data_IF_738308571045
#
_entry.id   IF_738308571045
#
_cell.length_a   1.000
_cell.length_b   1.000
_cell.length_c   1.000
_cell.angle_alpha   90.00
_cell.angle_beta   90.00
_cell.angle_gamma   90.00
#
_symmetry.space_group_name_H-M   'P 1'
#
loop_
_entity.id
_entity.type
_entity.pdbx_description
1 polymer ?
#
# COMPACT_ATOMS: atom_id res chain seq x y z
N UNK A 1 32.10 20.19 51.12
CA UNK A 1 33.06 20.61 50.63
C UNK A 1 33.97 18.97 50.72
N UNK A 2 34.24 18.88 49.00
CA UNK A 2 35.29 17.69 48.49
C UNK A 2 35.28 17.55 47.36
N UNK A 3 36.21 18.13 46.77
CA UNK A 3 37.23 17.71 46.23
C UNK A 3 37.37 17.34 44.71
N UNK A 4 38.30 18.06 43.95
CA UNK A 4 38.75 17.88 42.44
C UNK A 4 38.73 16.17 42.18
N UNK A 5 38.85 16.20 41.34
CA UNK A 5 40.04 15.43 39.99
C UNK A 5 40.20 14.44 40.07
N UNK A 6 40.70 13.79 38.92
CA UNK A 6 41.55 12.87 38.12
C UNK A 6 40.73 12.16 36.98
N UNK A 7 41.74 12.54 35.87
CA UNK A 7 41.78 12.59 34.41
C UNK A 7 42.80 11.33 34.55
N UNK A 8 42.63 10.19 33.13
CA UNK A 8 43.65 8.97 32.41
C UNK A 8 43.60 8.54 31.43
N UNK A 9 44.10 9.38 30.35
CA UNK A 9 44.27 9.09 29.15
C UNK A 9 45.38 7.63 29.17
N UNK A 10 44.91 7.09 27.74
CA UNK A 10 45.73 5.90 27.97
C UNK A 10 45.77 5.99 26.08
N UNK A 11 47.12 6.28 25.18
CA UNK A 11 46.67 6.04 23.92
C UNK A 11 47.95 4.94 24.25
N UNK A 12 47.83 3.91 23.01
CA UNK A 12 48.75 2.99 21.92
C UNK A 12 48.86 3.51 20.61
N UNK A 13 50.17 3.95 19.92
CA UNK A 13 50.06 3.92 18.80
C UNK A 13 50.95 2.86 18.47
N UNK A 14 50.48 2.66 17.02
CA UNK A 14 51.50 1.98 15.98
C UNK A 14 52.20 0.76 16.01
N UNK A 15 52.12 0.25 14.99
CA UNK A 15 53.61 -0.53 14.11
C UNK A 15 53.53 -1.02 12.86
N UNK A 16 53.12 -0.19 12.10
CA UNK A 16 53.65 -0.72 10.25
C UNK A 16 54.14 -1.90 9.58
N UNK A 17 54.34 -3.13 9.28
CA UNK A 17 55.81 -3.48 8.72
C UNK A 17 54.94 -3.34 6.92
N UNK A 18 55.95 -3.46 6.07
CA UNK A 18 55.69 -3.60 4.83
C UNK A 18 56.84 -4.75 4.12
N UNK A 19 56.54 -5.46 3.12
CA UNK A 19 57.60 -5.56 1.94
C UNK A 19 56.32 -6.83 1.08
N UNK A 20 56.47 -5.96 -0.14
CA UNK A 20 57.58 -6.24 -1.59
C UNK A 20 57.56 -7.78 -1.59
N UNK A 21 57.32 -8.08 -2.58
CA UNK A 21 57.89 -9.30 -3.63
C UNK A 21 57.25 -8.48 -5.17
N UNK A 22 58.45 -8.14 -5.85
CA UNK A 22 57.75 -8.21 -7.71
C UNK A 22 57.88 -9.69 -8.18
N UNK A 23 57.43 -10.10 -9.02
CA UNK A 23 57.95 -10.66 -10.02
C UNK A 23 56.87 -10.91 -11.16
N UNK A 24 56.57 -10.45 -12.20
CA UNK A 24 56.43 -10.08 -13.79
C UNK A 24 56.95 -11.82 -14.25
N UNK A 25 56.47 -12.95 -14.87
CA UNK A 25 56.77 -13.94 -15.41
C UNK A 25 55.77 -14.41 -16.62
N UNK A 26 56.06 -14.11 -17.62
CA UNK A 26 55.27 -14.71 -18.85
C UNK A 26 55.05 -16.68 -19.27
N UNK A 27 53.83 -16.94 -18.92
CA UNK A 27 53.73 -18.30 -19.10
C UNK A 27 53.05 -18.65 -20.28
N UNK A 28 53.37 -19.11 -21.46
CA UNK A 28 52.49 -19.30 -22.97
C UNK A 28 51.71 -20.77 -22.38
N UNK A 29 50.95 -21.16 -22.48
CA UNK A 29 49.92 -22.56 -22.28
C UNK A 29 49.06 -22.30 -22.69
N UNK A 30 48.75 -22.99 -24.47
CA UNK A 30 47.83 -23.49 -25.22
C UNK A 30 47.21 -24.63 -24.56
N UNK A 31 45.24 -24.26 -24.21
CA UNK A 31 44.60 -25.30 -24.15
C UNK A 31 43.21 -25.64 -23.72
N UNK A 32 42.76 -26.19 -24.41
CA UNK A 32 41.30 -26.20 -24.36
C UNK A 32 40.04 -25.61 -23.87
N UNK A 33 38.82 -25.37 -24.19
CA UNK A 33 37.40 -26.27 -24.25
C UNK A 33 36.43 -25.43 -22.88
N UNK A 34 35.50 -24.46 -22.87
CA UNK A 34 34.68 -24.38 -21.79
C UNK A 34 33.66 -23.39 -22.35
N UNK A 35 32.42 -24.26 -22.33
CA UNK A 35 31.32 -23.30 -23.06
C UNK A 35 31.06 -22.48 -21.76
N UNK A 36 31.17 -21.37 -21.85
CA UNK A 36 31.01 -20.84 -20.39
C UNK A 36 29.52 -20.08 -20.76
N UNK A 37 28.81 -20.64 -20.49
CA UNK A 37 27.42 -20.35 -20.21
C UNK A 37 27.61 -19.07 -19.08
N UNK A 38 27.20 -17.84 -19.59
CA UNK A 38 27.19 -16.80 -19.31
C UNK A 38 25.53 -16.88 -17.89
N UNK A 39 25.96 -17.42 -17.17
CA UNK A 39 25.00 -17.54 -15.65
C UNK A 39 25.27 -16.20 -15.41
N UNK A 40 24.02 -15.50 -15.83
CA UNK A 40 23.75 -14.04 -15.45
C UNK A 40 22.62 -14.49 -13.88
N UNK A 41 23.31 -14.87 -13.23
CA UNK A 41 22.37 -14.69 -12.10
C UNK A 41 21.62 -13.59 -12.24
N UNK A 42 20.42 -13.70 -11.68
CA UNK A 42 19.22 -12.07 -11.80
C UNK A 42 20.10 -11.59 -10.48
N UNK A 43 20.14 -10.50 -10.50
CA UNK A 43 20.70 -9.58 -9.60
C UNK A 43 19.58 -9.22 -8.35
N UNK A 44 20.34 -9.95 -7.08
CA UNK A 44 19.63 -9.82 -5.68
C UNK A 44 20.00 -8.49 -5.64
N UNK A 45 18.99 -8.07 -6.09
CA UNK A 45 18.24 -6.19 -5.44
C UNK A 45 18.37 -5.99 -3.76
N UNK A 46 19.35 -5.52 -3.42
CA UNK A 46 19.54 -5.45 -1.79
C UNK A 46 18.58 -5.01 -1.21
N UNK A 47 17.86 -5.10 -0.22
CA UNK A 47 17.28 -4.44 1.10
C UNK A 47 16.96 -2.68 0.97
N UNK A 48 18.52 -2.73 0.97
CA UNK A 48 18.72 -1.14 1.20
C UNK A 48 18.17 -0.56 -0.30
N UNK A 49 17.75 -1.40 -1.55
CA UNK A 49 17.83 -0.53 -2.49
C UNK A 49 16.71 -0.92 -2.67
N UNK A 50 15.26 -1.67 -2.16
CA UNK A 50 13.73 -1.51 -2.15
C UNK A 50 13.78 -0.85 -1.28
N UNK A 51 14.57 -0.51 -0.29
CA UNK A 51 13.89 0.76 1.12
C UNK A 51 13.69 2.12 0.41
N UNK A 52 15.77 2.37 -0.61
CA UNK A 52 15.55 3.99 -1.07
C UNK A 52 14.30 3.75 -2.42
N UNK A 53 14.08 2.52 -2.73
CA UNK A 53 13.29 2.75 -4.26
C UNK A 53 11.78 2.83 -3.52
N UNK A 54 11.12 2.39 -2.34
CA UNK A 54 10.13 2.29 -1.64
C UNK A 54 10.66 4.33 -0.78
N UNK A 55 10.93 4.74 -0.57
CA UNK A 55 11.00 5.90 -0.46
C UNK A 55 10.91 7.04 -1.80
N UNK A 56 12.02 6.68 -2.54
CA UNK A 56 11.77 7.61 -3.59
C UNK A 56 10.23 7.23 -4.42
N UNK A 57 9.71 6.09 -3.97
CA UNK A 57 7.95 6.28 -4.95
C UNK A 57 7.20 7.11 -3.80
N UNK A 58 7.25 7.16 -2.38
CA UNK A 58 6.73 7.96 -1.63
C UNK A 58 6.62 8.98 -1.66
N UNK A 59 7.98 10.01 -2.07
CA UNK A 59 8.00 11.37 -2.48
C UNK A 59 7.41 10.99 -4.03
N UNK A 60 7.68 10.77 -4.62
CA UNK A 60 7.01 11.06 -5.83
C UNK A 60 5.82 10.99 -6.20
N UNK A 61 5.00 9.81 -4.94
CA UNK A 61 3.81 9.99 -4.81
C UNK A 61 3.35 10.49 -4.16
N UNK A 62 3.70 11.41 -3.46
CA UNK A 62 3.48 12.77 -2.03
C UNK A 62 3.40 14.24 -3.21
N UNK A 63 3.86 13.97 -4.38
CA UNK A 63 3.83 14.82 -5.41
C UNK A 63 2.66 14.87 -6.17
N UNK A 64 1.94 13.51 -6.74
CA UNK A 64 1.56 13.30 -7.92
C UNK A 64 -0.52 13.28 -6.38
N UNK A 65 -0.67 13.56 -5.49
CA UNK A 65 -1.93 13.78 -4.50
C UNK A 65 -2.59 14.64 -4.53
N UNK A 66 -3.71 14.58 -5.01
CA UNK A 66 -5.12 15.41 -5.49
C UNK A 66 -5.40 15.93 -4.28
N UNK A 67 -5.44 16.97 -3.60
CA UNK A 67 -6.36 17.56 -2.60
C UNK A 67 -7.77 18.13 -2.79
N UNK A 68 -7.77 17.89 -3.97
CA UNK A 68 -9.20 18.65 -4.02
C UNK A 68 -10.25 18.22 -3.66
N UNK A 69 -11.54 18.40 -3.56
CA UNK A 69 -12.60 18.07 -3.30
C UNK A 69 -13.19 17.03 -4.51
N UNK A 70 -13.31 16.87 -5.18
CA UNK A 70 -13.55 15.55 -5.87
C UNK A 70 -12.36 14.27 -5.49
N UNK A 71 -11.29 14.18 -4.76
CA UNK A 71 -10.55 13.53 -4.41
C UNK A 71 -11.34 12.32 -3.56
N UNK A 72 -11.89 10.98 -3.84
CA UNK A 72 -12.02 9.95 -3.12
C UNK A 72 -11.23 9.58 -1.82
N UNK A 73 -10.17 9.58 -1.91
CA UNK A 73 -9.37 9.25 -0.62
C UNK A 73 -9.56 10.38 0.84
N UNK A 74 -10.17 11.53 0.20
CA UNK A 74 -10.12 12.36 1.27
C UNK A 74 -11.91 13.21 1.41
N UNK A 75 -12.53 12.93 0.37
CA UNK A 75 -14.11 13.08 0.09
C UNK A 75 -14.97 12.37 -0.30
N UNK A 76 -14.69 10.79 0.05
CA UNK A 76 -15.66 9.76 -0.02
C UNK A 76 -17.37 10.01 -0.21
N UNK A 77 -17.91 9.62 -0.52
CA UNK A 77 -19.33 9.51 -0.29
C UNK A 77 -19.81 8.15 -1.31
N UNK A 78 -20.22 7.54 -0.37
CA UNK A 78 -20.90 6.00 -0.88
C UNK A 78 -22.24 6.56 -2.10
N UNK A 79 -21.82 5.67 -2.88
CA UNK A 79 -22.23 5.76 -4.05
C UNK A 79 -23.53 4.33 -3.73
N UNK A 80 -24.67 4.73 -4.80
CA UNK A 80 -25.66 3.53 -4.71
C UNK A 80 -25.17 2.45 -5.49
N UNK A 81 -24.47 2.30 -5.84
CA UNK A 81 -23.96 0.86 -7.02
C UNK A 81 -22.84 0.96 -7.41
N UNK A 82 -21.98 1.76 -6.60
CA UNK A 82 -20.22 1.74 -6.70
C UNK A 82 -19.69 1.59 -5.09
N UNK A 83 -20.39 1.35 -4.53
CA UNK A 83 -20.09 1.04 -3.07
C UNK A 83 -20.96 -0.27 -2.55
N UNK A 84 -20.39 -1.06 -1.82
CA UNK A 84 -20.52 -1.81 -1.34
C UNK A 84 -19.94 -1.62 0.24
N UNK A 85 -21.38 -1.59 0.93
CA UNK A 85 -21.13 -1.21 2.71
C UNK A 85 -20.68 -2.38 3.13
N UNK A 86 -19.75 -2.87 4.31
CA UNK A 86 -19.49 -4.27 4.80
C UNK A 86 -18.96 -3.57 6.34
N UNK A 87 -19.69 -2.91 6.77
CA UNK A 87 -19.34 -2.53 7.95
C UNK A 87 -20.12 -3.01 9.18
N UNK A 88 -19.49 -3.37 9.98
CA UNK A 88 -20.31 -4.17 11.30
C UNK A 88 -21.55 -4.36 11.33
N UNK A 89 -22.53 -5.03 11.54
CA UNK A 89 -24.03 -4.31 11.69
C UNK A 89 -24.61 -4.12 10.64
N UNK A 90 -24.21 -4.31 9.00
CA UNK A 90 -25.09 -3.98 7.98
C UNK A 90 -25.92 -5.46 8.44
N UNK A 91 -27.07 -5.17 7.75
CA UNK A 91 -27.72 -6.61 7.64
C UNK A 91 -27.44 -7.70 6.75
N UNK A 92 -27.85 -8.88 6.95
CA UNK A 92 -27.16 -9.43 6.16
C UNK A 92 -25.98 -10.28 6.32
N UNK A 93 -24.75 -9.19 6.88
CA UNK A 93 -23.50 -9.54 6.60
C UNK A 93 -22.86 -10.67 7.83
N UNK A 94 -22.18 -11.34 7.46
CA UNK A 94 -21.28 -12.44 8.51
C UNK A 94 -20.10 -11.80 8.72
N UNK A 95 -19.81 -11.41 10.54
CA UNK A 95 -18.30 -10.26 10.38
C UNK A 95 -17.58 -11.29 10.30
N UNK A 96 -17.41 -12.79 10.99
CA UNK A 96 -16.52 -13.85 11.24
C UNK A 96 -15.84 -13.72 9.69
N UNK A 97 -16.55 -14.33 8.41
CA UNK A 97 -16.16 -13.87 7.39
C UNK A 97 -15.49 -12.51 6.68
N UNK A 98 -16.30 -11.26 7.19
CA UNK A 98 -15.66 -10.06 7.03
C UNK A 98 -13.98 -10.51 7.60
N UNK A 99 -13.56 -10.48 9.09
CA UNK A 99 -12.54 -10.89 9.66
C UNK A 99 -11.98 -12.11 9.08
N UNK A 100 -12.07 -12.68 8.14
CA UNK A 100 -11.01 -13.91 7.42
C UNK A 100 -10.93 -12.77 6.19
N UNK A 101 -11.83 -12.61 5.65
CA UNK A 101 -10.90 -11.23 4.08
C UNK A 101 -10.54 -10.62 4.71
N UNK A 102 -10.16 -9.51 5.79
CA UNK A 102 -9.17 -8.74 5.96
C UNK A 102 -8.04 -9.52 6.63
N UNK A 103 -8.21 -10.57 7.45
CA UNK A 103 -7.14 -11.03 7.87
C UNK A 103 -6.11 -11.70 6.38
N UNK A 104 -6.76 -11.46 5.17
CA UNK A 104 -5.69 -12.27 3.80
C UNK A 104 -6.67 -13.46 3.43
N UNK A 105 -7.57 -14.11 3.88
CA UNK A 105 -7.87 -15.03 3.36
C UNK A 105 -8.78 -15.05 2.23
N UNK A 106 -9.09 -15.62 1.31
CA UNK A 106 -10.12 -15.82 0.38
C UNK A 106 -11.52 -16.01 1.11
N UNK A 107 -12.26 -15.21 0.68
CA UNK A 107 -13.71 -14.77 1.29
C UNK A 107 -14.87 -15.09 -0.06
N UNK A 108 -15.74 -16.28 0.37
CA UNK A 108 -16.99 -16.07 -0.61
C UNK A 108 -17.80 -14.71 -0.52
N UNK A 109 -18.52 -14.24 -1.42
CA UNK A 109 -19.54 -13.57 -1.26
C UNK A 109 -21.02 -14.05 -0.84
N UNK A 110 -21.24 -15.54 -0.86
CA UNK A 110 -22.23 -16.46 -0.35
C UNK A 110 -22.14 -16.54 1.15
N UNK A 111 -20.80 -16.24 1.48
CA UNK A 111 -20.56 -16.69 2.68
C UNK A 111 -20.24 -15.38 3.57
N UNK A 112 -20.25 -14.39 3.34
CA UNK A 112 -20.04 -12.68 3.62
C UNK A 112 -21.04 -12.78 3.88
N UNK A 113 -22.55 -12.83 2.69
CA UNK A 113 -23.32 -12.55 3.37
C UNK A 113 -24.17 -14.37 3.18
N UNK A 114 -24.79 -14.43 3.65
CA UNK A 114 -25.27 -15.99 3.76
C UNK A 114 -26.95 -15.52 3.40
N UNK A 115 -27.71 -13.90 3.90
CA UNK A 115 -29.14 -14.25 3.29
C UNK A 115 -28.85 -14.14 1.99
N UNK A 116 -30.15 -14.64 1.04
CA UNK A 116 -30.19 -14.50 -0.06
C UNK A 116 -30.63 -13.11 -0.92
N UNK A 117 -31.19 -12.67 -0.07
CA UNK A 117 -31.79 -10.73 -0.55
C UNK A 117 -30.42 -9.77 -0.44
N UNK A 118 -30.16 -9.92 0.82
CA UNK A 118 -28.67 -9.19 1.09
C UNK A 118 -27.36 -9.79 0.04
N UNK A 119 -27.47 -10.79 -0.09
CA UNK A 119 -26.17 -11.48 -1.09
C UNK A 119 -26.81 -10.92 -2.83
N UNK A 120 -28.04 -11.16 -2.91
CA UNK A 120 -28.30 -10.55 -4.19
C UNK A 120 -28.01 -9.19 -4.87
N UNK A 121 -28.03 -8.19 -3.52
CA UNK A 121 -27.99 -6.73 -3.69
C UNK A 121 -26.43 -6.58 -3.38
N UNK A 122 -25.64 -7.22 -2.24
CA UNK A 122 -24.10 -6.89 -2.62
C UNK A 122 -23.20 -7.48 -3.94
N UNK A 123 -23.69 -9.07 -4.37
CA UNK A 123 -23.29 -9.36 -6.22
C UNK A 123 -23.72 -8.21 -6.77
N UNK A 124 -24.72 -7.42 -6.94
CA UNK A 124 -25.15 -6.67 -7.62
C UNK A 124 -24.54 -5.41 -7.78
N UNK A 125 -23.76 -5.16 -6.75
CA UNK A 125 -22.76 -3.86 -6.20
C UNK A 125 -21.61 -4.07 -6.54
N UNK A 126 -21.17 -5.63 -5.87
CA UNK A 126 -19.63 -5.99 -6.36
C UNK A 126 -19.81 -6.11 -7.70
N UNK A 127 -20.54 -6.70 -8.84
CA UNK A 127 -20.74 -6.68 -10.23
C UNK A 127 -20.22 -5.07 -10.94
N UNK A 128 -20.70 -4.01 -10.52
CA UNK A 128 -20.32 -2.63 -10.88
C UNK A 128 -18.91 -2.54 -10.43
N UNK A 129 -18.38 -2.82 -8.92
CA UNK A 129 -17.59 -2.55 -9.02
C UNK A 129 -16.28 -3.00 -9.49
N UNK A 130 -16.02 -4.30 -9.34
CA UNK A 130 -15.63 -5.00 -10.11
C UNK A 130 -15.24 -4.79 -11.84
N UNK A 131 -16.07 -4.29 -11.99
CA UNK A 131 -16.06 -3.90 -13.53
C UNK A 131 -15.59 -2.56 -14.01
N UNK A 132 -15.52 -2.05 -13.03
CA UNK A 132 -14.89 -0.49 -13.23
C UNK A 132 -13.75 -0.63 -12.59
N UNK A 133 -13.09 -1.58 -11.72
CA UNK A 133 -11.98 -2.10 -11.21
C UNK A 133 -11.11 -2.20 -13.01
N UNK A 134 -11.61 -3.05 -12.78
CA UNK A 134 -11.05 -4.27 -14.51
C UNK A 134 -10.76 -2.98 -15.94
N UNK A 135 -11.91 -1.58 -15.70
CA UNK A 135 -12.38 -0.99 -16.68
C UNK A 135 -10.35 0.32 -16.36
N UNK A 136 -10.55 0.14 -14.89
CA UNK A 136 -9.44 1.61 -14.46
C UNK A 136 -7.81 0.80 -14.62
N UNK A 137 -8.14 -0.79 -15.03
CA UNK A 137 -6.82 -1.67 -14.75
C UNK A 137 -6.30 -1.79 -16.56
N UNK A 138 -7.24 -1.67 -17.38
CA UNK A 138 -7.17 -2.08 -18.57
C UNK A 138 -6.64 -0.83 -19.36
N UNK A 139 -7.42 0.15 -19.03
CA UNK A 139 -7.32 1.46 -19.43
C UNK A 139 -6.17 2.28 -19.35
N UNK A 140 -5.38 1.96 -17.60
CA UNK A 140 -5.01 2.67 -16.89
C UNK A 140 -3.59 2.06 -16.08
N UNK A 141 -3.81 0.63 -16.06
CA UNK A 141 -3.29 -0.46 -15.80
C UNK A 141 -2.74 0.53 -13.62
N UNK A 142 -4.02 0.35 -13.44
CA UNK A 142 -4.07 0.89 -11.89
C UNK A 142 -4.93 -0.10 -11.62
N UNK A 143 -4.43 -1.08 -10.43
CA UNK A 143 -5.44 -1.11 -9.02
C UNK A 143 -6.17 -0.30 -8.56
N UNK A 144 -7.76 -0.25 -8.41
CA UNK A 144 -8.43 0.38 -8.06
C UNK A 144 -9.45 0.00 -6.63
N UNK A 145 -9.41 -1.31 -6.66
CA UNK A 145 -10.65 -1.76 -5.70
C UNK A 145 -9.55 -2.34 -4.21
N UNK A 146 -10.37 -1.46 -3.19
CA UNK A 146 -9.89 -1.58 -2.22
C UNK A 146 -11.05 -2.02 -0.85
N UNK A 147 -10.97 -2.62 0.10
CA UNK A 147 -11.25 -2.60 1.31
C UNK A 147 -10.87 -1.37 1.95
N UNK A 148 -11.68 -0.37 2.07
CA UNK A 148 -11.26 0.63 2.98
C UNK A 148 -11.72 0.68 4.62
N UNK A 149 -11.03 0.20 5.75
CA UNK A 149 -10.94 0.44 7.17
C UNK A 149 -11.14 1.77 7.57
N UNK A 150 -12.50 2.11 8.45
CA UNK A 150 -12.74 3.63 9.22
C UNK A 150 -12.72 4.66 8.50
N UNK A 151 -13.38 5.60 8.65
CA UNK A 151 -13.81 6.93 7.81
C UNK A 151 -13.04 8.12 8.62
N UNK A 152 -11.73 8.73 8.60
CA UNK A 152 -11.72 9.91 9.37
C UNK A 152 -12.43 11.39 8.56
N UNK A 153 -13.01 12.02 9.26
CA UNK A 153 -13.54 13.30 9.22
C UNK A 153 -13.19 14.30 10.03
N UNK A 154 -12.97 16.17 9.84
CA UNK A 154 -12.33 16.94 10.32
C UNK A 154 -13.08 18.05 9.79
N UNK A 155 -13.29 18.92 10.56
CA UNK A 155 -13.81 20.28 10.33
C UNK A 155 -12.81 21.05 9.19
N UNK A 156 -13.48 21.53 7.70
CA UNK A 156 -12.76 21.58 7.01
C UNK A 156 -13.02 22.86 7.06
N UNK A 157 -11.43 23.69 6.55
CA UNK A 157 -11.14 25.03 6.79
C UNK A 157 -12.07 25.95 6.26
N UNK A 158 -12.35 24.96 4.53
CA UNK A 158 -13.16 25.75 3.60
C UNK A 158 -14.70 25.24 3.81
N UNK A 159 -15.56 25.93 4.16
CA UNK A 159 -16.78 25.56 4.14
C UNK A 159 -17.86 25.21 2.95
N UNK A 160 -17.07 25.83 1.59
CA UNK A 160 -17.64 25.64 0.14
C UNK A 160 -17.04 23.89 0.08
N UNK A 161 -16.32 23.51 0.62
CA UNK A 161 -16.27 22.17 -0.05
C UNK A 161 -16.93 20.91 0.90
N UNK A 162 -16.70 19.61 0.35
CA UNK A 162 -17.94 18.65 1.04
C UNK A 162 -17.11 18.37 2.43
N UNK A 163 -17.95 18.20 3.34
CA UNK A 163 -17.84 17.16 4.37
C UNK A 163 -16.68 16.34 4.35
N UNK A 164 -15.65 16.35 4.74
CA UNK A 164 -14.58 15.53 4.71
C UNK A 164 -14.72 13.86 5.15
N UNK A 165 -14.80 12.84 4.53
CA UNK A 165 -14.58 11.22 4.76
C UNK A 165 -13.99 10.98 4.02
N UNK A 166 -12.64 10.54 4.53
CA UNK A 166 -11.62 9.64 4.30
C UNK A 166 -11.02 8.52 4.54
N UNK A 167 -10.84 7.14 3.82
CA UNK A 167 -10.60 6.08 4.50
C UNK A 167 -9.19 5.95 5.32
N UNK A 168 -8.86 5.52 6.18
CA UNK A 168 -8.28 5.57 7.17
C UNK A 168 -6.94 4.16 6.53
N UNK A 169 -7.66 3.12 6.72
CA UNK A 169 -6.91 1.93 6.08
C UNK A 169 -7.25 1.69 4.54
N UNK A 170 -6.59 1.09 3.76
CA UNK A 170 -6.64 0.71 2.30
C UNK A 170 -6.09 -1.01 2.30
N UNK A 171 -6.64 -1.81 2.14
CA UNK A 171 -6.80 -3.30 1.84
C UNK A 171 -6.54 -3.24 0.40
N UNK A 172 -5.75 -3.69 -0.62
CA UNK A 172 -6.08 -4.18 -1.79
C UNK A 172 -6.37 -5.19 -1.75
N UNK A 173 -8.14 -5.72 -2.64
CA UNK A 173 -8.52 -6.61 -2.93
C UNK A 173 -8.48 -6.53 -4.58
N UNK A 174 -9.28 -8.14 -4.67
CA UNK A 174 -9.21 -8.52 -6.05
C UNK A 174 -10.97 -9.28 -5.79
N UNK A 175 -11.58 -9.11 -7.00
CA UNK A 175 -13.01 -9.61 -6.78
C UNK A 175 -13.12 -10.52 -7.58
N UNK A 176 -13.16 -12.34 -8.09
CA UNK A 176 -13.07 -13.06 -8.97
C UNK A 176 -14.55 -13.07 -8.91
N UNK A 177 -15.34 -13.69 -10.04
CA UNK A 177 -16.40 -14.06 -10.21
C UNK A 177 -16.42 -15.42 -10.65
N UNK A 178 -17.50 -16.15 -9.82
CA UNK A 178 -17.46 -17.68 -9.81
C UNK A 178 -18.05 -18.12 -11.06
N UNK A 179 -18.95 -17.80 -11.64
CA UNK A 179 -19.93 -17.72 -12.51
C UNK A 179 -20.06 -16.41 -13.58
N UNK A 180 -20.44 -16.81 -14.69
CA UNK A 180 -21.33 -16.34 -15.70
C UNK A 180 -22.56 -15.40 -15.38
N UNK A 181 -23.22 -15.65 -13.86
CA UNK A 181 -24.25 -14.50 -13.61
C UNK A 181 -23.75 -13.99 -13.01
N UNK A 182 -22.38 -14.03 -12.04
CA UNK A 182 -22.06 -12.50 -11.17
C UNK A 182 -23.07 -12.80 -10.14
N UNK A 183 -23.75 -13.54 -9.64
CA UNK A 183 -24.48 -13.65 -8.46
C UNK A 183 -23.31 -14.32 -7.03
N UNK A 184 -21.91 -14.56 -7.45
CA UNK A 184 -20.94 -15.11 -6.10
C UNK A 184 -19.63 -14.61 -6.73
N UNK A 185 -19.23 -14.31 -5.59
CA UNK A 185 -17.33 -13.71 -6.07
C UNK A 185 -15.95 -14.90 -5.02
N UNK A 186 -15.20 -15.00 -5.37
CA UNK A 186 -14.35 -14.90 -4.15
C UNK A 186 -13.72 -13.66 -4.23
N UNK A 187 -13.48 -13.09 -2.75
CA UNK A 187 -12.78 -12.05 -2.43
C UNK A 187 -11.38 -12.21 -1.72
N UNK A 188 -10.28 -11.85 -2.34
CA UNK A 188 -8.85 -12.13 -2.17
C UNK A 188 -8.41 -10.32 -1.78
N UNK A 189 -7.40 -10.92 -0.76
CA UNK A 189 -6.36 -9.60 -0.10
C UNK A 189 -5.24 -9.90 -1.24
N UNK A 190 -4.92 -8.87 -2.14
CA UNK A 190 -4.15 -8.23 -3.56
C UNK A 190 -2.68 -8.22 -3.07
N UNK A 191 -2.82 -7.87 -1.68
CA UNK A 191 -1.61 -6.81 -1.58
C UNK A 191 -1.16 -6.16 -0.07
N UNK A 192 -0.62 -5.64 0.36
CA UNK A 192 -0.34 -4.96 1.83
C UNK A 192 -1.32 -4.22 2.27
N UNK A 193 -1.46 -3.98 3.39
CA UNK A 193 -2.60 -3.01 3.59
C UNK A 193 -1.67 -1.56 4.08
N UNK A 194 -2.19 -0.52 3.78
CA UNK A 194 -1.67 0.89 3.89
C UNK A 194 -2.95 1.91 4.45
N UNK A 195 -2.14 3.16 5.45
CA UNK A 195 -2.63 3.78 5.89
C UNK A 195 -2.71 5.07 4.74
N UNK A 196 -3.61 5.22 4.27
CA UNK A 196 -4.31 6.40 3.21
C UNK A 196 -3.13 7.98 3.18
N UNK A 197 -2.49 7.67 2.09
CA UNK A 197 -1.07 8.52 1.80
C UNK A 197 -1.95 10.16 1.74
N UNK A 198 -2.93 9.74 0.55
CA UNK A 198 -3.67 11.48 0.52
C UNK A 198 -4.42 11.87 1.78
N UNK A 199 -4.61 11.21 3.07
CA UNK A 199 -5.15 11.77 3.92
C UNK A 199 -3.70 11.92 4.74
N UNK A 200 -2.93 11.22 5.18
CA UNK A 200 -1.41 11.93 5.54
C UNK A 200 -0.73 12.72 4.97
N UNK A 201 -0.97 13.20 3.97
CA UNK A 201 -0.37 14.45 2.70
C UNK A 201 -1.08 15.51 3.87
N UNK A 202 -2.47 15.64 3.44
CA UNK A 202 -3.43 16.26 3.58
C UNK A 202 -3.49 16.81 4.85
N UNK A 203 -3.42 16.10 5.89
CA UNK A 203 -3.15 16.45 7.20
C UNK A 203 -1.47 17.52 7.13
N UNK A 204 -0.61 17.06 6.46
CA UNK A 204 0.39 17.51 6.89
C UNK A 204 0.40 18.72 6.14
N UNK A 205 -0.08 18.70 5.00
CA UNK A 205 0.02 20.27 4.19
C UNK A 205 -1.31 21.35 4.15
N UNK A 206 -2.34 20.62 4.66
CA UNK A 206 -3.37 21.40 5.22
C UNK A 206 -3.76 21.78 6.52
N UNK A 207 -3.58 21.11 7.28
CA UNK A 207 -3.79 21.21 8.47
C UNK A 207 -2.59 20.97 9.78
N UNK A 208 -1.44 21.04 8.83
CA UNK A 208 -0.32 21.27 9.75
C UNK A 208 -0.16 20.12 11.02
N UNK A 209 -0.43 18.81 10.48
CA UNK A 209 -0.50 17.56 11.37
C UNK A 209 0.50 16.73 10.66
N UNK A 210 1.59 16.60 12.11
CA UNK A 210 2.42 15.03 11.46
C UNK A 210 1.95 14.17 11.48
N UNK A 211 1.70 12.81 11.05
CA UNK A 211 1.14 11.64 11.14
C UNK A 211 2.36 10.96 10.89
N UNK A 212 2.84 9.99 11.70
CA UNK A 212 3.19 8.72 11.39
C UNK A 212 2.83 7.52 10.78
N UNK A 213 2.46 7.67 9.63
CA UNK A 213 1.71 6.16 8.59
C UNK A 213 2.03 4.88 9.08
N UNK A 214 3.49 4.70 9.13
CA UNK A 214 3.75 3.67 9.19
C UNK A 214 3.70 3.05 10.94
N UNK A 215 3.60 3.73 11.91
CA UNK A 215 3.38 3.74 13.26
C UNK A 215 1.78 3.17 13.48
N UNK A 216 1.04 4.50 12.70
CA UNK A 216 -0.17 3.52 12.67
C UNK A 216 -0.47 2.42 12.42
N UNK A 217 -0.49 2.11 11.14
CA UNK A 217 -0.12 1.16 10.47
C UNK A 217 0.38 -0.37 10.83
N UNK A 218 1.59 -0.26 11.97
CA UNK A 218 2.41 -0.85 12.88
C UNK A 218 1.64 -1.50 13.77
N UNK A 219 0.67 -0.30 14.57
CA UNK A 219 -0.13 -0.25 15.40
C UNK A 219 -1.55 -1.62 14.90
N UNK A 220 -1.61 -1.36 13.77
CA UNK A 220 -3.07 -1.74 13.39
C UNK A 220 -2.53 -3.39 12.69
N UNK A 221 -1.35 -3.48 12.70
CA UNK A 221 -0.99 -5.05 12.02
C UNK A 221 -0.14 -5.37 14.07
N UNK A 222 -0.66 -5.34 14.59
CA UNK A 222 0.30 -6.19 16.42
C UNK A 222 -0.17 -7.21 16.36
N UNK A 223 -1.06 -7.49 15.58
CA UNK A 223 -1.33 -9.20 15.53
C UNK A 223 -1.15 -9.92 14.14
N UNK A 224 -0.41 -11.14 13.92
CA UNK A 224 0.00 -11.55 12.89
C UNK A 224 -0.72 -11.81 11.64
N UNK A 225 -1.65 -10.72 10.89
CA UNK A 225 -2.63 -10.57 10.18
C UNK A 225 -2.53 -9.36 9.55
N UNK A 226 -2.57 -9.26 8.32
CA UNK A 226 -2.53 -7.72 7.59
C UNK A 226 -3.17 -6.80 7.66
N UNK A 227 -4.35 -6.75 8.81
CA UNK A 227 -4.96 -5.56 9.34
C UNK A 227 -5.06 -6.52 11.03
N UNK A 228 -4.82 -7.40 11.78
CA UNK A 228 -5.30 -7.81 12.97
C UNK A 228 -5.53 -7.32 14.25
N UNK A 229 -5.64 -5.87 14.14
CA UNK A 229 -5.80 -4.74 14.97
C UNK A 229 -6.18 -3.39 14.66
N UNK A 230 -7.01 -3.49 13.37
CA UNK A 230 -7.54 -1.90 12.79
C UNK A 230 -7.67 -0.99 14.36
N UNK A 231 -8.61 -1.08 15.22
CA UNK A 231 -8.74 -0.16 16.54
C UNK A 231 -7.73 0.52 17.04
N UNK A 232 -6.50 -0.54 17.56
CA UNK A 232 -5.38 0.26 18.07
C UNK A 232 -4.67 1.25 17.10
N UNK A 233 -4.41 0.72 15.70
CA UNK A 233 -4.33 2.11 14.34
C UNK A 233 -5.32 3.26 14.14
N UNK A 234 -6.66 3.11 14.28
CA UNK A 234 -7.70 3.76 14.04
C UNK A 234 -7.68 4.54 15.86
N UNK A 235 -7.30 4.15 16.80
CA UNK A 235 -6.93 5.01 18.01
C UNK A 235 -5.50 5.53 17.75
N UNK A 236 -4.51 5.28 17.36
CA UNK A 236 -3.16 6.31 16.81
C UNK A 236 -3.64 6.94 15.75
N UNK A 237 -4.17 6.84 15.12
CA UNK A 237 -4.55 7.97 14.28
C UNK A 237 -5.40 9.32 14.97
N UNK A 238 -6.32 9.04 15.71
CA UNK A 238 -7.15 9.58 16.80
C UNK A 238 -5.90 10.42 17.87
N UNK A 239 -5.33 10.08 18.18
CA UNK A 239 -4.73 10.51 19.26
C UNK A 239 -3.34 11.54 18.37
N UNK A 240 -2.81 11.33 17.38
CA UNK A 240 -1.91 11.91 16.47
C UNK A 240 -2.63 13.25 15.89
N UNK A 241 -3.83 12.95 15.69
CA UNK A 241 -5.12 14.49 15.04
C UNK A 241 -5.89 14.92 16.14
N UNK A 242 -5.35 14.58 17.47
CA UNK A 242 -5.95 15.54 18.66
C UNK A 242 -6.43 16.55 18.68
N UNK A 243 -5.28 17.82 18.14
CA UNK A 243 -5.37 18.73 17.55
C UNK A 243 -6.08 19.25 16.74
N UNK A 244 -6.63 17.91 15.49
CA UNK A 244 -7.56 18.83 14.53
C UNK A 244 -8.90 19.23 14.84
N UNK A 245 -9.16 20.43 14.80
CA UNK A 245 -10.45 20.63 15.14
C UNK A 245 -11.39 19.65 14.57
N UNK A 246 -12.59 18.74 15.23
CA UNK A 246 -13.28 17.96 14.29
C UNK A 246 -13.16 16.88 14.19
N UNK A 247 -11.31 16.52 14.47
CA UNK A 247 -11.41 15.25 13.94
C UNK A 247 -11.86 13.76 14.85
N UNK A 248 -12.31 13.42 14.10
CA UNK A 248 -12.92 11.53 14.16
C UNK A 248 -12.70 10.96 13.28
N UNK A 249 -13.12 9.63 13.49
CA UNK A 249 -12.97 8.28 12.93
C UNK A 249 -13.79 7.45 13.46
N UNK A 250 -14.89 7.47 12.03
CA UNK A 250 -15.98 6.62 12.23
C UNK A 250 -15.76 5.32 11.61
N UNK A 251 -16.13 4.17 12.34
CA UNK A 251 -15.71 2.70 11.96
C UNK A 251 -16.60 2.35 10.83
N UNK A 252 -16.51 2.93 9.85
CA UNK A 252 -17.15 2.09 8.45
C UNK A 252 -16.24 1.51 7.89
N UNK A 253 -16.67 0.51 6.98
CA UNK A 253 -16.22 -0.20 6.44
C UNK A 253 -16.98 -0.46 4.73
N UNK A 254 -16.45 -0.38 3.82
CA UNK A 254 -16.78 -0.22 2.68
C UNK A 254 -15.63 -1.07 1.81
N UNK A 255 -16.25 -2.06 0.32
CA UNK A 255 -15.63 -2.12 -0.44
C UNK A 255 -15.70 -1.34 -1.80
N UNK A 256 -14.94 -0.37 -2.70
CA UNK A 256 -14.79 0.17 -3.89
C UNK A 256 -13.87 1.16 -4.17
N UNK A 257 -13.87 1.63 -5.80
CA UNK A 257 -13.67 1.73 -6.15
C UNK A 257 -12.51 2.97 -5.51
N UNK A 258 -10.99 3.10 -5.29
CA UNK A 258 -10.37 4.34 -5.20
C UNK A 258 -9.49 4.39 -5.74
N UNK A 259 -8.68 5.73 -6.29
CA UNK A 259 -7.24 6.05 -7.57
C UNK A 259 -6.72 7.29 -6.92
N UNK A 260 -5.49 6.64 -6.24
CA UNK A 260 -4.81 7.58 -6.41
C UNK A 260 -4.12 8.88 -7.20
N UNK A 261 -4.49 8.36 -8.78
CA UNK A 261 -4.30 9.44 -9.43
C UNK A 261 -4.78 10.59 -9.74
N UNK A 262 -4.00 11.80 -10.04
CA UNK A 262 -4.34 12.85 -11.01
C UNK A 262 -3.33 12.53 -12.27
N UNK A 263 -4.46 12.05 -13.38
CA UNK A 263 -3.82 11.86 -14.73
C UNK A 263 -3.50 10.73 -14.79
N UNK A 264 -3.28 9.85 -16.21
CA UNK A 264 -2.91 8.91 -16.26
C UNK A 264 -1.64 8.29 -16.41
N UNK A 265 -0.31 7.61 -15.79
CA UNK A 265 0.82 7.26 -15.89
C UNK A 265 0.80 7.26 -17.37
N UNK A 266 1.97 7.97 -18.04
CA UNK A 266 2.51 7.44 -18.92
C UNK A 266 3.72 6.03 -18.48
N UNK A 267 3.46 5.19 -19.36
CA UNK A 267 4.60 3.74 -19.36
C UNK A 267 5.82 3.90 -20.02
N UNK A 268 6.53 4.46 -20.10
CA UNK A 268 7.74 4.10 -20.69
C UNK A 268 7.67 2.64 -20.51
N UNK A 269 7.67 2.24 -22.02
CA UNK A 269 8.29 0.44 -21.85
C UNK A 269 9.37 0.65 -23.08
N UNK A 270 10.32 0.57 -22.22
CA UNK A 270 11.93 0.18 -22.64
C UNK A 270 11.47 -1.16 -23.91
N UNK A 271 11.14 -1.24 -24.88
CA UNK A 271 10.51 -1.95 -25.98
C UNK A 271 11.72 -2.61 -26.38
N UNK A 272 12.73 -3.48 -25.65
CA UNK A 272 13.93 -3.94 -26.88
C UNK A 272 13.74 -4.21 -27.76
N UNK A 273 14.41 -3.48 -28.86
CA UNK A 273 14.40 -3.90 -30.09
C UNK A 273 15.35 -5.24 -30.48
N UNK A 274 14.85 -6.24 -30.89
CA UNK A 274 15.57 -7.32 -31.37
C UNK A 274 16.16 -7.07 -32.56
N UNK A 275 17.15 -7.10 -32.92
CA UNK A 275 17.64 -6.77 -34.33
C UNK A 275 17.42 -7.80 -35.05
N UNK A 276 17.04 -7.83 -36.45
CA UNK A 276 16.35 -8.02 -37.16
C UNK A 276 17.67 -9.10 -38.09
N UNK A 277 17.43 -10.32 -38.04
CA UNK A 277 18.59 -11.03 -38.66
C UNK A 277 18.02 -11.12 -40.38
N UNK A 278 19.29 -10.28 -40.87
CA UNK A 278 19.70 -11.00 -42.53
C UNK A 278 19.12 -12.12 -42.89
N UNK A 279 18.44 -12.48 -43.65
CA UNK A 279 18.57 -13.43 -44.73
C UNK A 279 19.28 -13.77 -46.26
N UNK A 280 20.33 -13.89 -46.65
CA UNK A 280 20.61 -14.17 -48.01
C UNK A 280 21.54 -12.77 -48.65
#
# INVERSE_FOLDING_TARGET
MSTRSSSTRTAIRSTSFGSIWTDDGVGLGRGVGGGGALNTEPAVISDDRRGAVRRAAKSWTEQLIDVSGNNKLLFYRPLKVGTLDVTPGVEGLDLPELLRLRGGSSVRLSRLFPDDEARAGAAKRLRNIAAKAQENDEERGISTLFLAWGMATWTNPNPSRSTPMAPVFLVPIVARRRNASGDDFDLEVAGEASCNPTLVHYLFTQLSTSVNADAVLAAAEAVEQPLGNPEAGLDAIRLACSAVPGFAVNERVVIGNFSFAKMPMVRTSSRTRRPSRSTT
#
